data_IF_414222094096
#
_entry.id   IF_414222094096
#
_cell.length_a   1.000
_cell.length_b   1.000
_cell.length_c   1.000
_cell.angle_alpha   90.00
_cell.angle_beta   90.00
_cell.angle_gamma   90.00
#
_symmetry.space_group_name_H-M   'P 1'
#
loop_
_entity.id
_entity.type
_entity.pdbx_description
1 polymer ?
#
# COMPACT_ATOMS: atom_id res chain seq x y z
N UNK A 1 -20.78 -41.34 66.66
CA UNK A 1 -21.76 -40.92 66.87
C UNK A 1 -21.72 -39.28 66.04
N UNK A 2 -22.55 -39.11 65.60
CA UNK A 2 -22.70 -38.22 63.94
C UNK A 2 -23.35 -36.73 64.49
N UNK A 3 -22.79 -35.40 63.37
CA UNK A 3 -22.86 -34.30 62.99
C UNK A 3 -22.33 -33.04 62.72
N UNK A 4 -21.46 -32.92 61.82
CA UNK A 4 -22.44 -32.02 61.34
C UNK A 4 -22.38 -30.67 61.64
N UNK A 5 -21.88 -29.39 61.01
CA UNK A 5 -22.48 -28.38 60.43
C UNK A 5 -21.31 -26.95 60.48
N UNK A 6 -21.18 -26.54 58.99
CA UNK A 6 -20.80 -25.36 58.11
C UNK A 6 -21.02 -24.12 58.68
N UNK A 7 -20.06 -23.47 58.76
CA UNK A 7 -20.14 -22.20 58.69
C UNK A 7 -19.62 -21.02 57.65
N UNK A 8 -20.36 -20.98 56.77
CA UNK A 8 -20.25 -20.35 56.12
C UNK A 8 -20.28 -18.24 55.98
N UNK A 9 -19.40 -17.54 55.72
CA UNK A 9 -19.60 -16.28 55.41
C UNK A 9 -19.43 -15.61 56.40
N UNK A 10 -18.63 -14.55 56.82
CA UNK A 10 -18.52 -13.48 57.07
C UNK A 10 -16.95 -12.71 57.28
N UNK A 11 -16.24 -12.06 56.41
CA UNK A 11 -15.35 -11.36 56.45
C UNK A 11 -15.06 -10.70 54.67
N UNK A 12 -15.58 -9.80 54.73
CA UNK A 12 -15.87 -9.65 53.46
C UNK A 12 -15.06 -7.51 53.94
N UNK A 13 -14.49 -7.03 53.40
CA UNK A 13 -13.89 -5.73 53.60
C UNK A 13 -12.65 -5.51 54.94
N UNK A 14 -11.62 -5.20 53.98
CA UNK A 14 -11.01 -4.28 54.13
C UNK A 14 -9.22 -4.35 54.13
N UNK A 15 -9.25 -4.22 52.78
CA UNK A 15 -7.75 -4.09 51.52
C UNK A 15 -8.43 -3.40 50.55
N UNK A 16 -8.11 -2.07 50.27
CA UNK A 16 -8.16 -1.27 49.62
C UNK A 16 -7.67 0.58 49.61
N UNK A 17 -6.68 0.12 49.40
CA UNK A 17 -5.12 1.57 49.15
C UNK A 17 -3.82 0.91 48.78
N UNK A 18 -3.54 1.67 48.02
CA UNK A 18 -3.37 2.15 46.94
C UNK A 18 -2.39 2.09 45.71
N UNK A 19 -3.07 2.17 44.49
CA UNK A 19 -2.36 2.23 43.08
C UNK A 19 -2.42 3.46 42.70
N UNK A 20 -2.08 4.50 43.01
CA UNK A 20 -2.33 5.95 42.39
C UNK A 20 -0.88 6.55 41.51
N UNK A 21 -1.53 6.45 40.02
CA UNK A 21 -0.36 7.37 39.20
C UNK A 21 0.22 6.79 38.25
N UNK A 22 -0.39 6.55 37.45
CA UNK A 22 0.19 6.85 35.76
C UNK A 22 -0.58 8.04 35.08
N UNK A 23 0.13 9.23 35.34
CA UNK A 23 -0.02 10.10 34.78
C UNK A 23 -0.19 9.95 33.24
N UNK A 24 -1.25 10.62 32.38
CA UNK A 24 -1.53 10.44 30.32
C UNK A 24 -0.34 11.54 30.32
N UNK A 25 0.78 10.42 29.96
CA UNK A 25 2.14 11.56 28.89
C UNK A 25 1.30 12.58 28.38
N UNK A 26 1.64 13.74 28.56
CA UNK A 26 1.57 15.24 27.97
C UNK A 26 1.66 14.74 26.12
N UNK A 27 0.31 15.13 25.33
CA UNK A 27 0.35 15.10 24.09
C UNK A 27 2.16 15.66 23.39
N UNK A 28 2.86 15.54 23.20
CA UNK A 28 4.04 15.93 22.17
C UNK A 28 3.62 16.85 21.21
N UNK A 29 3.67 17.70 20.24
CA UNK A 29 3.22 18.41 19.14
C UNK A 29 3.45 17.17 18.18
N UNK A 30 2.01 17.02 17.63
CA UNK A 30 1.47 16.20 16.57
C UNK A 30 2.08 16.26 15.43
N UNK A 31 3.34 15.60 15.37
CA UNK A 31 4.07 15.77 14.39
C UNK A 31 3.55 15.32 13.03
N UNK A 32 2.41 14.33 12.90
CA UNK A 32 1.63 13.42 12.01
C UNK A 32 0.85 14.67 10.77
N UNK A 33 0.98 15.96 11.23
CA UNK A 33 0.00 17.21 10.50
C UNK A 33 0.83 17.93 9.39
N UNK A 34 2.72 17.53 9.78
CA UNK A 34 3.48 18.50 8.89
C UNK A 34 4.05 17.06 7.52
N UNK A 35 3.44 15.99 7.85
CA UNK A 35 3.58 15.45 6.42
C UNK A 35 2.19 16.00 5.24
N UNK A 36 2.30 16.99 5.03
CA UNK A 36 1.62 16.80 3.67
C UNK A 36 2.36 16.05 2.47
N UNK A 37 1.73 14.88 2.32
CA UNK A 37 2.69 14.35 1.46
C UNK A 37 2.45 15.41 0.39
N UNK A 38 3.59 15.71 -0.21
CA UNK A 38 3.86 16.64 -1.50
C UNK A 38 3.16 15.47 -2.57
N UNK A 39 1.58 16.26 -3.04
CA UNK A 39 0.73 15.97 -4.16
C UNK A 39 1.78 15.11 -5.25
N UNK A 40 2.10 13.85 -4.94
CA UNK A 40 2.98 13.21 -6.22
C UNK A 40 1.58 13.63 -6.78
N UNK A 41 1.81 14.93 -7.82
CA UNK A 41 1.11 15.06 -9.00
C UNK A 41 0.96 13.74 -9.80
N UNK A 42 -0.32 13.64 -10.10
CA UNK A 42 -0.71 12.35 -10.80
C UNK A 42 -0.64 13.06 -12.09
N UNK A 43 0.56 13.03 -12.86
CA UNK A 43 1.35 14.01 -14.08
C UNK A 43 0.22 12.62 -14.73
N UNK A 44 -0.97 13.18 -15.76
CA UNK A 44 -1.73 12.52 -16.19
C UNK A 44 -0.77 11.25 -17.08
N UNK A 45 -0.44 9.99 -16.69
CA UNK A 45 0.11 9.15 -17.14
C UNK A 45 -0.76 8.46 -17.75
N UNK A 46 -0.88 8.90 -18.98
CA UNK A 46 -1.34 8.02 -19.69
C UNK A 46 -0.75 6.48 -20.40
N UNK A 47 -1.09 5.46 -20.79
CA UNK A 47 -0.65 4.68 -20.88
C UNK A 47 -0.08 4.37 -22.82
N UNK A 48 1.10 3.99 -22.53
CA UNK A 48 1.81 4.14 -23.99
C UNK A 48 0.94 4.18 -25.34
N UNK A 49 -0.27 3.63 -25.54
CA UNK A 49 -1.08 3.44 -26.25
C UNK A 49 -3.19 3.11 -25.93
N UNK A 50 -3.90 4.20 -26.04
CA UNK A 50 -4.92 3.66 -26.10
C UNK A 50 -5.83 2.59 -26.87
N UNK A 51 -5.56 1.23 -26.78
CA UNK A 51 -6.29 0.44 -27.76
C UNK A 51 -7.60 -0.08 -26.98
N UNK A 52 -8.32 -0.02 -27.68
CA UNK A 52 -9.63 -1.03 -26.78
C UNK A 52 -9.69 -2.15 -26.96
N UNK A 53 -9.80 -2.88 -25.64
CA UNK A 53 -10.00 -4.46 -25.03
C UNK A 53 -8.30 -4.00 -24.34
N UNK A 54 -7.72 -3.29 -24.17
CA UNK A 54 -6.05 -3.43 -23.72
C UNK A 54 -6.05 -2.84 -22.41
N UNK A 55 -6.25 -3.68 -21.08
CA UNK A 55 -5.72 -3.16 -19.95
C UNK A 55 -4.43 -3.04 -19.54
N UNK A 56 -3.86 -1.57 -18.96
CA UNK A 56 -2.52 -1.12 -18.36
C UNK A 56 -2.68 -1.27 -17.11
N UNK A 57 -1.35 -1.67 -16.39
CA UNK A 57 -0.94 -1.70 -15.28
C UNK A 57 0.20 -0.95 -15.36
N UNK A 58 0.36 -0.17 -14.15
CA UNK A 58 1.93 0.48 -14.10
C UNK A 58 2.44 0.44 -12.28
N UNK A 59 4.12 -0.08 -12.80
CA UNK A 59 4.96 -0.31 -12.26
C UNK A 59 6.03 1.03 -11.61
N UNK A 60 5.72 1.79 -10.65
CA UNK A 60 6.76 3.30 -10.25
C UNK A 60 7.71 2.98 -10.53
N UNK A 61 8.68 3.50 -11.34
CA UNK A 61 10.56 3.62 -11.36
C UNK A 61 10.72 3.19 -9.41
N UNK A 62 12.17 3.14 -9.27
CA UNK A 62 12.91 2.64 -8.45
C UNK A 62 12.97 3.88 -7.16
N UNK A 63 12.36 3.48 -6.02
CA UNK A 63 12.43 4.77 -5.04
C UNK A 63 13.94 5.52 -4.46
N UNK A 64 14.24 5.76 -4.62
CA UNK A 64 15.54 7.00 -4.21
C UNK A 64 15.34 7.78 -3.28
N UNK A 65 15.85 7.51 -1.82
CA UNK A 65 15.78 8.71 -0.82
C UNK A 65 17.37 9.38 -0.94
N UNK A 66 16.68 10.90 -1.10
CA UNK A 66 17.66 11.91 -1.31
C UNK A 66 17.27 12.65 0.27
N UNK A 67 18.64 13.33 0.54
CA UNK A 67 18.53 14.17 1.21
C UNK A 67 18.24 15.82 1.09
N UNK A 68 17.34 16.38 0.78
CA UNK A 68 16.77 17.50 0.39
C UNK A 68 16.53 19.07 1.37
N UNK A 69 17.34 20.02 0.79
CA UNK A 69 17.67 21.24 1.51
C UNK A 69 16.07 21.40 0.75
N UNK A 70 15.60 22.59 1.99
CA UNK A 70 14.36 23.22 1.40
C UNK A 70 14.36 24.56 2.13
N UNK A 71 14.22 25.59 1.75
CA UNK A 71 13.74 27.32 2.34
C UNK A 71 12.20 27.26 2.34
N UNK A 72 11.99 27.22 3.88
CA UNK A 72 10.51 26.93 4.26
C UNK A 72 10.15 28.52 4.92
N UNK A 73 9.16 28.70 4.87
CA UNK A 73 8.54 30.12 5.49
C UNK A 73 8.61 29.83 7.13
N UNK A 74 9.31 30.37 7.99
CA UNK A 74 9.29 30.00 8.96
C UNK A 74 8.81 31.30 10.55
N UNK A 75 8.70 32.75 9.66
CA UNK A 75 7.73 33.27 10.18
C UNK A 75 7.34 34.59 9.04
N UNK A 76 5.45 34.41 9.27
CA UNK A 76 5.20 35.30 7.94
C UNK A 76 5.35 37.12 8.29
N UNK A 77 5.54 37.25 6.99
CA UNK A 77 5.92 38.90 7.23
C UNK A 77 4.64 39.65 7.93
N UNK A 78 4.72 40.79 9.12
CA UNK A 78 3.28 41.46 9.52
C UNK A 78 3.23 42.81 8.48
N UNK A 79 1.91 42.35 8.31
CA UNK A 79 1.44 44.25 7.57
C UNK A 79 0.56 44.68 8.32
N UNK A 80 0.89 46.45 8.25
CA UNK A 80 -0.08 47.17 9.43
C UNK A 80 -0.71 47.63 8.80
N UNK A 81 -2.18 48.02 9.53
CA UNK A 81 -3.64 48.22 9.02
C UNK A 81 -3.51 49.52 7.89
N UNK A 82 -2.55 50.37 7.46
CA UNK A 82 -2.53 51.25 6.03
C UNK A 82 -1.62 50.38 5.16
N UNK A 83 -1.59 49.10 5.17
CA UNK A 83 -0.92 48.23 4.09
C UNK A 83 0.45 48.02 4.41
N UNK A 84 0.97 49.11 4.65
CA UNK A 84 2.56 49.23 4.99
C UNK A 84 3.44 47.90 5.61
N UNK A 85 4.32 47.01 5.31
CA UNK A 85 4.95 46.23 5.53
C UNK A 85 5.88 46.79 7.39
N UNK A 86 5.52 46.01 8.44
CA UNK A 86 6.01 46.35 9.69
C UNK A 86 7.00 45.60 10.45
N UNK A 87 7.57 44.33 9.52
CA UNK A 87 8.54 43.21 9.92
C UNK A 87 8.55 42.18 8.72
N UNK A 88 9.60 42.30 8.26
CA UNK A 88 9.97 40.87 6.92
C UNK A 88 9.78 39.61 7.36
N UNK A 89 9.21 38.51 6.01
CA UNK A 89 9.17 37.48 6.73
C UNK A 89 11.09 36.64 6.69
N UNK A 90 10.74 35.65 7.63
CA UNK A 90 11.43 34.98 8.15
C UNK A 90 11.80 33.48 7.30
N UNK A 91 12.84 33.26 6.46
CA UNK A 91 12.71 31.54 6.55
C UNK A 91 13.74 31.65 6.84
N UNK A 92 13.88 29.84 6.56
CA UNK A 92 14.76 29.00 7.25
C UNK A 92 14.99 28.01 6.10
N UNK A 93 16.32 27.66 6.20
CA UNK A 93 17.26 26.28 5.57
C UNK A 93 16.34 24.83 6.40
N UNK A 94 15.96 24.17 6.02
CA UNK A 94 15.68 22.61 6.51
C UNK A 94 15.94 21.19 5.51
N UNK A 95 16.44 20.83 5.97
CA UNK A 95 17.28 19.31 5.83
C UNK A 95 16.05 18.14 5.77
N UNK A 96 16.09 17.49 4.76
CA UNK A 96 15.28 16.86 5.38
C UNK A 96 15.07 15.36 4.14
N UNK A 97 15.32 13.81 4.74
CA UNK A 97 14.55 13.02 3.71
C UNK A 97 13.74 12.87 2.81
N UNK A 98 14.36 12.79 1.88
CA UNK A 98 12.86 12.77 0.84
C UNK A 98 12.94 11.49 -0.34
N UNK A 99 11.88 10.58 0.16
CA UNK A 99 11.63 9.69 -1.07
C UNK A 99 11.41 10.09 -2.72
N UNK A 100 11.58 9.69 -3.84
CA UNK A 100 11.25 10.01 -5.05
C UNK A 100 11.45 8.52 -6.06
N UNK A 101 10.39 8.86 -7.21
CA UNK A 101 10.45 7.47 -7.90
C UNK A 101 11.15 7.95 -8.79
N UNK A 102 12.16 7.28 -8.98
CA UNK A 102 13.20 7.49 -10.71
C UNK A 102 12.18 7.10 -11.92
N UNK A 103 12.46 7.99 -12.88
CA UNK A 103 11.40 8.12 -14.17
C UNK A 103 10.38 7.78 -13.83
N UNK A 104 9.80 6.92 -15.17
CA UNK A 104 8.12 7.36 -15.24
C UNK A 104 7.41 6.14 -15.03
N UNK A 105 8.68 4.84 -14.39
CA UNK A 105 8.33 3.54 -14.31
C UNK A 105 8.24 2.46 -15.71
N UNK A 106 7.28 1.97 -15.35
CA UNK A 106 7.10 0.61 -16.23
C UNK A 106 5.98 0.38 -16.53
N UNK A 107 5.34 0.73 -17.98
CA UNK A 107 3.56 0.51 -18.03
C UNK A 107 4.25 -1.48 -18.48
N UNK A 108 2.87 -1.75 -18.24
CA UNK A 108 2.51 -3.58 -18.68
C UNK A 108 1.28 -3.60 -19.00
N UNK A 109 1.07 -4.79 -20.29
CA UNK A 109 -0.42 -5.36 -20.08
C UNK A 109 -0.65 -5.79 -19.32
N UNK A 110 -1.72 -5.47 -18.36
CA UNK A 110 -2.49 -6.65 -17.38
C UNK A 110 -3.81 -7.40 -17.77
N UNK A 111 -4.43 -8.07 -16.71
CA UNK A 111 -5.97 -9.02 -17.25
C UNK A 111 -7.01 -7.67 -17.13
N UNK A 112 -8.00 -7.58 -17.76
CA UNK A 112 -8.94 -7.12 -17.44
C UNK A 112 -10.07 -7.19 -16.17
N UNK A 113 -10.08 -5.88 -15.47
CA UNK A 113 -11.22 -6.92 -15.14
C UNK A 113 -12.57 -6.89 -15.36
N UNK A 114 -12.87 -6.60 -16.38
CA UNK A 114 -14.19 -7.52 -16.73
C UNK A 114 -13.95 -9.34 -16.67
N UNK A 115 -12.20 -9.39 -16.76
CA UNK A 115 -12.11 -10.96 -17.22
C UNK A 115 -11.67 -11.63 -15.62
N UNK A 116 -11.61 -10.67 -14.72
CA UNK A 116 -11.46 -10.88 -13.50
C UNK A 116 -12.66 -11.49 -12.92
N UNK A 117 -13.11 -12.55 -13.07
CA UNK A 117 -14.63 -12.55 -12.60
C UNK A 117 -13.99 -14.14 -11.37
N UNK A 118 -15.46 -14.68 -10.45
CA UNK A 118 -15.38 -15.19 -9.38
C UNK A 118 -13.91 -16.46 -9.70
N UNK A 119 -14.69 -17.07 -11.43
CA UNK A 119 -14.48 -18.61 -11.29
C UNK A 119 -12.83 -18.50 -12.30
N UNK A 120 -12.62 -17.01 -12.83
CA UNK A 120 -10.87 -16.85 -13.15
C UNK A 120 -9.80 -16.94 -11.60
N UNK A 121 -10.71 -16.27 -10.54
CA UNK A 121 -9.90 -15.81 -9.85
C UNK A 121 -9.56 -17.15 -8.82
N UNK A 122 -10.82 -18.11 -8.74
CA UNK A 122 -10.27 -19.65 -8.67
C UNK A 122 -9.23 -20.49 -9.32
N UNK A 123 -9.59 -20.41 -11.08
CA UNK A 123 -8.16 -20.95 -11.25
C UNK A 123 -7.41 -20.36 -11.16
N UNK A 124 -6.96 -18.83 -10.99
CA UNK A 124 -5.80 -18.77 -10.80
C UNK A 124 -5.31 -18.96 -9.20
N UNK A 125 -5.45 -19.02 -8.39
CA UNK A 125 -6.01 -19.62 -6.79
C UNK A 125 -5.08 -21.03 -7.03
N UNK A 126 -6.02 -21.95 -7.95
CA UNK A 126 -5.73 -23.39 -8.49
C UNK A 126 -3.96 -23.58 -9.33
N UNK A 127 -4.54 -22.56 -10.09
CA UNK A 127 -2.34 -22.44 -10.73
C UNK A 127 -1.77 -21.82 -9.87
N UNK A 128 -1.74 -21.05 -9.16
CA UNK A 128 -0.62 -21.07 -7.88
C UNK A 128 -0.22 -21.56 -6.96
N UNK A 129 -1.29 -22.23 -6.39
CA UNK A 129 -1.46 -23.61 -5.08
C UNK A 129 -0.84 -24.57 -6.02
N UNK A 130 -1.02 -24.71 -7.07
CA UNK A 130 0.05 -25.99 -8.15
C UNK A 130 1.33 -25.73 -8.03
N UNK A 131 2.17 -24.52 -8.07
CA UNK A 131 3.36 -23.91 -7.65
C UNK A 131 3.43 -23.50 -6.37
N UNK A 132 3.26 -24.21 -5.98
CA UNK A 132 3.64 -23.39 -4.42
C UNK A 132 3.58 -22.44 -3.53
N UNK A 133 2.82 -21.46 -4.74
CA UNK A 133 3.32 -19.81 -4.43
C UNK A 133 1.80 -19.26 -3.55
N UNK A 134 0.34 -20.50 -3.50
CA UNK A 134 -0.89 -20.06 -2.57
C UNK A 134 -0.71 -21.16 -1.76
N UNK A 135 -1.32 -20.87 -0.75
CA UNK A 135 -1.64 -21.66 0.56
C UNK A 135 -3.43 -21.40 1.46
N UNK A 136 -4.08 -20.76 0.54
CA UNK A 136 -5.01 -20.17 1.06
C UNK A 136 -6.23 -20.95 0.56
N UNK A 137 -7.38 -20.72 0.44
CA UNK A 137 -8.81 -20.96 0.09
C UNK A 137 -8.76 -20.71 -1.05
N UNK A 138 -9.44 -21.81 -2.03
CA UNK A 138 -10.21 -21.48 -3.59
C UNK A 138 -11.25 -20.39 -3.27
N UNK A 139 -11.66 -19.30 -2.95
CA UNK A 139 -12.50 -19.15 -2.69
C UNK A 139 -13.09 -17.96 -3.82
N UNK A 140 -12.05 -17.25 -5.08
CA UNK A 140 -12.40 -16.49 -6.51
C UNK A 140 -12.21 -15.22 -5.47
N UNK A 141 -11.56 -14.75 -4.54
CA UNK A 141 -11.54 -13.39 -3.91
C UNK A 141 -9.97 -12.95 -4.16
N UNK A 142 -9.86 -11.78 -5.10
CA UNK A 142 -8.76 -11.37 -5.16
C UNK A 142 -8.29 -10.54 -3.62
N UNK A 143 -8.26 -11.58 -2.82
CA UNK A 143 -7.33 -11.18 -1.24
C UNK A 143 -5.91 -11.21 -1.20
N UNK A 144 -5.36 -10.38 -0.12
CA UNK A 144 -3.86 -9.85 0.24
C UNK A 144 -2.79 -11.16 -0.09
N UNK A 145 -3.68 -12.42 0.25
CA UNK A 145 -2.38 -13.66 -0.17
C UNK A 145 -2.84 -14.28 -1.62
N UNK A 146 -3.91 -14.05 -2.18
CA UNK A 146 -3.75 -14.03 -3.86
C UNK A 146 -2.88 -12.67 -4.50
N UNK A 147 -3.70 -11.75 -3.94
CA UNK A 147 -2.38 -10.30 -4.54
C UNK A 147 -0.80 -10.85 -4.01
N UNK A 148 -0.14 -11.32 -2.90
CA UNK A 148 0.63 -11.66 -2.82
C UNK A 148 1.73 -12.52 -3.80
N UNK A 149 0.89 -13.90 -3.81
CA UNK A 149 0.74 -14.90 -4.62
C UNK A 149 0.95 -14.83 -6.03
N UNK A 150 0.27 -13.74 -6.57
CA UNK A 150 0.31 -12.81 -8.06
C UNK A 150 1.74 -12.49 -8.00
N UNK A 151 2.06 -11.51 -6.90
CA UNK A 151 3.39 -10.85 -6.92
C UNK A 151 4.67 -11.99 -6.88
N UNK A 152 4.56 -12.84 -5.91
CA UNK A 152 5.73 -13.63 -5.80
C UNK A 152 6.01 -14.56 -7.30
N UNK A 153 4.88 -14.59 -8.30
CA UNK A 153 4.47 -15.47 -9.34
C UNK A 153 5.58 -14.76 -10.15
N UNK A 154 5.41 -13.20 -10.15
CA UNK A 154 5.73 -12.31 -11.03
C UNK A 154 7.37 -12.10 -10.60
N UNK A 155 7.41 -11.59 -9.89
CA UNK A 155 8.73 -11.00 -9.30
C UNK A 155 9.92 -11.49 -9.73
N UNK A 156 10.19 -13.28 -10.54
CA UNK A 156 11.12 -13.59 -10.96
C UNK A 156 11.30 -13.49 -12.22
N UNK A 157 9.90 -12.94 -12.75
CA UNK A 157 9.56 -12.29 -14.00
C UNK A 157 10.04 -11.06 -14.76
N UNK A 158 10.92 -10.36 -13.33
CA UNK A 158 11.13 -8.81 -13.25
C UNK A 158 9.57 -7.94 -13.49
N UNK A 159 8.97 -8.50 -12.77
CA UNK A 159 7.86 -7.74 -12.69
C UNK A 159 7.00 -7.54 -11.28
N UNK A 160 7.61 -6.39 -10.67
CA UNK A 160 6.85 -6.05 -9.29
C UNK A 160 5.79 -5.28 -8.87
N UNK A 161 4.77 -6.50 -9.29
CA UNK A 161 3.54 -6.06 -9.24
C UNK A 161 2.71 -6.96 -9.01
N UNK A 162 1.86 -6.56 -7.77
CA UNK A 162 -0.06 -7.76 -7.65
C UNK A 162 -0.75 -7.70 -8.47
N UNK A 163 -0.97 -6.70 -9.54
CA UNK A 163 -1.47 -6.85 -10.95
C UNK A 163 -0.99 -7.97 -11.25
N UNK A 164 -1.97 -8.90 -11.94
CA UNK A 164 -1.94 -9.86 -12.65
C UNK A 164 -1.52 -9.35 -14.04
N UNK A 165 -0.51 -9.69 -14.55
CA UNK A 165 -0.26 -9.06 -16.33
C UNK A 165 -0.95 -10.09 -16.92
N UNK A 166 -1.14 -9.85 -18.16
CA UNK A 166 -1.30 -10.63 -19.45
C UNK A 166 -0.49 -12.09 -19.70
N UNK A 167 0.78 -11.34 -19.63
CA UNK A 167 1.73 -12.54 -20.30
C UNK A 167 1.92 -13.70 -19.20
N UNK A 168 1.92 -13.33 -17.38
CA UNK A 168 1.52 -14.29 -16.14
C UNK A 168 0.48 -15.42 -16.54
N UNK A 169 -0.68 -14.74 -16.75
CA UNK A 169 -2.04 -15.67 -17.20
C UNK A 169 -1.87 -16.24 -18.13
N UNK A 170 -1.46 -15.72 -19.44
CA UNK A 170 -1.06 -16.46 -20.46
C UNK A 170 0.03 -18.01 -20.04
N UNK A 171 1.18 -17.83 -19.13
CA UNK A 171 2.13 -18.80 -18.83
C UNK A 171 1.05 -19.54 -17.94
N UNK A 172 0.50 -18.72 -17.03
CA UNK A 172 -0.82 -19.89 -16.15
C UNK A 172 -1.44 -20.61 -16.85
N UNK A 173 -1.45 -20.55 -18.22
CA UNK A 173 -2.68 -21.68 -19.36
C UNK A 173 -4.04 -20.85 -18.65
N UNK A 174 -4.56 -19.43 -18.01
CA UNK A 174 -5.71 -18.68 -17.45
C UNK A 174 -6.18 -18.24 -18.82
N UNK A 175 -5.31 -17.67 -19.97
CA UNK A 175 -6.05 -17.12 -20.99
C UNK A 175 -5.47 -17.77 -22.06
N UNK A 176 -6.23 -17.75 -23.36
CA UNK A 176 -5.54 -18.63 -24.01
C UNK A 176 -4.66 -17.94 -25.49
N UNK A 177 -3.93 -18.52 -25.72
CA UNK A 177 -2.72 -17.80 -26.88
C UNK A 177 -3.36 -18.46 -27.97
N UNK A 178 -3.42 -17.44 -29.09
CA UNK A 178 -3.66 -17.72 -30.24
C UNK A 178 -2.34 -18.17 -31.02
N UNK A 179 -2.29 -19.60 -31.10
CA UNK A 179 -1.26 -19.75 -32.27
C UNK A 179 -1.09 -19.74 -33.18
N UNK A 180 -0.41 -18.69 -33.90
CA UNK A 180 -0.38 -18.32 -35.18
C UNK A 180 -0.22 -19.72 -35.91
N UNK A 181 -1.24 -20.51 -36.70
CA UNK A 181 -0.97 -21.26 -37.59
C UNK A 181 0.00 -21.24 -38.79
N UNK A 182 0.98 -21.53 -38.29
CA UNK A 182 2.07 -21.69 -39.64
C UNK A 182 1.91 -20.79 -41.05
N UNK A 183 2.77 -19.35 -40.52
CA UNK A 183 2.97 -19.06 -41.88
C UNK A 183 4.81 -19.90 -42.10
N UNK A 184 4.03 -21.35 -42.94
CA UNK A 184 4.50 -21.97 -43.82
C UNK A 184 4.81 -21.21 -45.16
N UNK A 185 6.34 -21.95 -45.60
CA UNK A 185 6.36 -22.24 -47.18
C UNK A 185 7.07 -20.50 -47.91
N UNK A 186 8.49 -21.07 -47.51
CA UNK A 186 9.19 -20.12 -48.95
C UNK A 186 10.41 -21.11 -48.62
#
# INVERSE_FOLDING_TARGET
MSRIIQFRSLAAALLLAALAGCAPGNPGPDVTKLISPTQILAIDMKPPADMPGVCWGHVPGPQVTEIVSDIVLATPAKIGPDGNEIAPAIYREVTRPQTFNEGDGRWFTRTCDADMTPEFVMTLQRALAARGLYSGAVNGVMDQRTLRAVHDYQTPQGLDSAILSLSAARQLGLIAVELEAGQDAG
#
